data_IF_539644050502
#
_entry.id   IF_539644050502
#
_cell.length_a   1.000
_cell.length_b   1.000
_cell.length_c   1.000
_cell.angle_alpha   90.00
_cell.angle_beta   90.00
_cell.angle_gamma   90.00
#
_symmetry.space_group_name_H-M   'P 1'
#
loop_
_entity.id
_entity.type
_entity.pdbx_description
1 polymer ?
#
# COMPACT_ATOMS: atom_id res chain seq x y z
N UNK A 1 1.98 -33.91 36.95
CA UNK A 1 1.32 -33.46 35.78
C UNK A 1 1.27 -31.72 35.98
N UNK A 2 2.36 -31.07 35.29
CA UNK A 2 2.70 -30.11 34.93
C UNK A 2 1.87 -28.92 33.95
N UNK A 3 0.34 -28.08 34.58
CA UNK A 3 -0.12 -27.63 33.11
C UNK A 3 1.02 -26.19 32.11
N UNK A 4 0.94 -26.61 30.94
CA UNK A 4 1.72 -25.88 30.66
C UNK A 4 0.06 -24.78 29.37
N UNK A 5 0.06 -23.74 30.16
CA UNK A 5 -0.79 -22.91 29.80
C UNK A 5 0.01 -21.67 29.06
N UNK A 6 -0.11 -22.42 27.55
CA UNK A 6 0.14 -21.60 25.83
C UNK A 6 -0.80 -19.68 26.29
N UNK A 7 0.16 -19.27 26.31
CA UNK A 7 0.02 -17.56 26.73
C UNK A 7 -0.93 -17.85 25.27
N UNK A 8 -2.14 -17.50 24.94
CA UNK A 8 -2.92 -17.00 24.37
C UNK A 8 -2.47 -15.22 24.15
N UNK A 9 -1.86 -14.98 22.65
CA UNK A 9 -1.36 -14.10 21.92
C UNK A 9 -2.95 -13.31 21.92
N UNK A 10 -2.90 -11.90 22.75
CA UNK A 10 -4.19 -11.22 22.81
C UNK A 10 -3.14 -10.09 22.54
N UNK A 11 -3.36 -9.39 21.04
CA UNK A 11 -3.07 -8.18 21.00
C UNK A 11 -4.05 -7.00 21.32
N UNK A 12 -3.96 -5.61 21.63
CA UNK A 12 -5.56 -4.75 21.98
C UNK A 12 -5.55 -3.65 20.35
N UNK A 13 -6.75 -4.03 20.01
CA UNK A 13 -7.06 -3.03 18.86
C UNK A 13 -6.46 -1.33 19.19
N UNK A 14 -5.83 -0.21 18.46
CA UNK A 14 -4.91 0.13 19.06
C UNK A 14 -6.36 1.63 18.85
N UNK A 15 -7.41 1.45 18.19
CA UNK A 15 -8.48 2.65 17.40
C UNK A 15 -9.56 2.55 19.00
N UNK A 16 -10.02 1.35 18.55
CA UNK A 16 -11.39 1.08 20.32
C UNK A 16 -10.58 0.76 21.56
N UNK A 17 -9.39 0.30 21.18
CA UNK A 17 -8.52 0.14 22.94
C UNK A 17 -10.03 -1.33 23.43
N UNK A 18 -10.04 -2.24 22.43
CA UNK A 18 -10.83 -3.64 22.86
C UNK A 18 -9.51 -4.83 22.49
N UNK A 19 -9.27 -5.83 23.17
CA UNK A 19 -8.61 -6.57 22.81
C UNK A 19 -8.97 -7.38 21.65
N UNK A 20 -8.14 -7.82 20.75
CA UNK A 20 -8.47 -9.07 19.76
C UNK A 20 -8.04 -10.22 19.88
N UNK A 21 -8.91 -10.63 20.26
CA UNK A 21 -8.61 -12.20 20.99
C UNK A 21 -8.80 -13.56 20.30
N UNK A 22 -8.83 -13.24 18.39
CA UNK A 22 -8.50 -14.17 17.49
C UNK A 22 -8.08 -13.27 16.13
N UNK A 23 -6.69 -13.32 16.24
CA UNK A 23 -5.81 -12.42 15.18
C UNK A 23 -6.02 -13.13 13.97
N UNK A 24 -6.24 -14.34 13.47
CA UNK A 24 -6.71 -14.86 12.54
C UNK A 24 -8.22 -14.96 11.85
N UNK A 25 -9.16 -14.29 12.85
CA UNK A 25 -10.59 -14.12 11.99
C UNK A 25 -10.85 -12.98 10.61
N UNK A 26 -11.67 -13.36 9.96
CA UNK A 26 -11.94 -12.90 8.90
C UNK A 26 -12.00 -11.27 9.46
N UNK A 27 -12.39 -10.78 10.43
CA UNK A 27 -12.91 -9.58 11.12
C UNK A 27 -11.67 -8.83 11.78
N UNK A 28 -10.28 -9.08 11.26
CA UNK A 28 -9.24 -8.62 11.83
C UNK A 28 -8.39 -8.10 10.26
N UNK A 29 -7.95 -6.95 10.16
CA UNK A 29 -6.57 -6.51 9.12
C UNK A 29 -5.42 -6.40 10.16
N UNK A 30 -4.60 -6.95 9.69
CA UNK A 30 -3.12 -6.46 9.98
C UNK A 30 -2.49 -5.68 9.15
N UNK A 31 -2.34 -4.19 8.92
CA UNK A 31 -1.55 -3.24 8.36
C UNK A 31 -0.19 -3.37 7.49
N UNK A 32 0.21 -4.13 6.55
CA UNK A 32 1.55 -4.13 5.93
C UNK A 32 2.36 -3.13 6.68
N UNK A 33 2.30 -1.84 6.53
CA UNK A 33 2.98 -1.24 7.06
C UNK A 33 3.90 -0.91 8.53
N UNK A 34 3.07 -1.63 9.42
CA UNK A 34 4.10 -1.62 10.86
C UNK A 34 3.17 -3.31 11.61
N UNK A 35 2.29 -4.28 10.54
CA UNK A 35 1.97 -5.36 10.68
C UNK A 35 1.12 -5.55 12.26
N UNK A 36 0.89 -4.39 12.50
CA UNK A 36 -0.25 -4.65 14.16
C UNK A 36 -1.65 -4.62 13.05
N UNK A 37 -2.20 -5.54 14.60
CA UNK A 37 -3.91 -5.75 14.15
C UNK A 37 -5.04 -4.97 14.31
N UNK A 38 -5.99 -4.76 13.58
CA UNK A 38 -6.84 -3.86 14.17
C UNK A 38 -8.38 -4.39 13.72
N UNK A 39 -9.14 -4.59 14.51
CA UNK A 39 -10.38 -4.61 13.92
C UNK A 39 -10.63 -4.06 12.53
N UNK A 40 -11.07 -4.71 11.25
CA UNK A 40 -11.46 -4.21 10.11
C UNK A 40 -12.78 -3.54 10.02
N UNK A 41 -13.75 -3.28 10.90
CA UNK A 41 -14.44 -2.25 11.17
C UNK A 41 -13.44 -0.89 12.01
N UNK A 42 -12.78 -0.87 12.93
CA UNK A 42 -12.50 0.06 13.32
C UNK A 42 -11.46 0.52 12.09
N UNK A 43 -10.26 0.23 11.38
CA UNK A 43 -9.49 0.67 10.51
C UNK A 43 -10.45 0.93 9.51
N UNK A 44 -11.50 0.48 8.73
CA UNK A 44 -12.41 1.02 7.90
C UNK A 44 -13.00 2.39 8.12
N UNK A 45 -13.38 2.76 8.87
CA UNK A 45 -13.95 3.64 9.62
C UNK A 45 -12.97 4.77 9.97
N UNK A 46 -11.40 4.41 10.27
CA UNK A 46 -10.45 5.65 10.33
C UNK A 46 -10.18 5.84 8.93
N UNK A 47 -10.03 5.26 7.69
CA UNK A 47 -9.65 4.93 6.54
C UNK A 47 -10.25 6.34 5.46
N UNK A 48 -12.13 5.93 6.33
CA UNK A 48 -12.59 7.55 5.96
C UNK A 48 -12.58 9.10 6.27
N UNK A 49 -11.65 8.93 7.47
CA UNK A 49 -11.46 10.17 7.42
C UNK A 49 -10.05 10.22 7.36
N UNK A 50 -8.76 9.71 7.54
CA UNK A 50 -7.27 9.94 7.13
C UNK A 50 -6.77 8.47 6.63
N UNK A 51 -6.12 8.79 5.38
CA UNK A 51 -5.69 7.42 4.87
C UNK A 51 -4.32 7.24 5.16
N UNK A 52 -4.07 7.20 6.17
CA UNK A 52 -2.78 6.81 6.87
C UNK A 52 -2.81 5.91 8.20
N UNK A 53 -2.06 4.78 8.45
CA UNK A 53 -1.96 4.26 9.35
C UNK A 53 -2.15 5.12 10.81
N UNK A 54 -3.19 4.36 11.49
CA UNK A 54 -3.29 5.00 12.98
C UNK A 54 -2.31 4.98 14.06
N UNK A 55 -0.86 3.84 13.88
CA UNK A 55 0.04 3.75 14.66
C UNK A 55 1.30 4.34 14.34
N UNK A 56 1.73 4.19 12.40
CA UNK A 56 2.91 4.82 11.99
C UNK A 56 2.91 5.93 10.56
N UNK A 57 1.91 6.19 11.06
CA UNK A 57 0.84 7.29 10.16
C UNK A 57 1.67 7.06 8.44
N UNK A 58 2.29 6.23 8.02
CA UNK A 58 2.74 5.81 6.64
C UNK A 58 0.70 5.46 6.12
N UNK A 59 1.24 5.93 4.88
CA UNK A 59 0.16 6.37 3.96
C UNK A 59 -0.50 5.21 3.37
N UNK A 60 -1.71 4.93 3.78
CA UNK A 60 -2.29 3.37 2.94
C UNK A 60 -2.49 3.51 1.46
N UNK A 61 -1.65 2.44 0.80
CA UNK A 61 -1.85 2.40 -0.86
C UNK A 61 -3.07 2.52 -1.11
N UNK A 62 -3.67 2.86 -2.15
CA UNK A 62 -4.93 2.82 -2.37
C UNK A 62 -5.23 1.51 -3.48
N UNK A 63 -3.78 0.97 -4.02
CA UNK A 63 -3.24 -0.08 -4.80
C UNK A 63 -2.25 -1.08 -4.25
N UNK A 64 -2.15 -2.20 -3.94
CA UNK A 64 -1.35 -3.30 -3.52
C UNK A 64 0.07 -2.68 -4.40
N UNK A 65 0.67 -3.37 -4.09
CA UNK A 65 2.35 -3.36 -4.93
C UNK A 65 2.26 -4.17 -6.33
N UNK A 66 1.27 -5.48 -6.67
CA UNK A 66 0.33 -6.52 -7.17
C UNK A 66 0.23 -5.57 -8.14
N UNK A 67 -1.18 -4.78 -7.93
CA UNK A 67 -2.26 -3.93 -9.04
C UNK A 67 -1.32 -2.84 -9.54
N UNK A 68 -0.15 -2.25 -8.59
CA UNK A 68 0.74 -0.94 -9.39
C UNK A 68 1.47 -1.44 -10.21
N UNK A 69 2.52 -3.06 -9.95
CA UNK A 69 2.85 -3.14 -11.01
C UNK A 69 2.33 -3.45 -12.54
N UNK A 70 1.43 -4.58 -12.43
CA UNK A 70 0.19 -4.55 -12.95
C UNK A 70 -0.03 -3.65 -14.18
N UNK A 71 -0.29 -2.44 -13.33
CA UNK A 71 -0.91 -1.14 -14.15
C UNK A 71 0.21 0.05 -14.82
N UNK A 72 1.62 -0.06 -14.20
CA UNK A 72 2.66 -0.26 -15.00
C UNK A 72 2.86 -0.91 -15.80
N UNK A 73 2.85 -1.99 -15.53
CA UNK A 73 3.45 -2.89 -17.33
C UNK A 73 2.37 -3.23 -18.55
N UNK A 74 1.29 -2.99 -18.00
CA UNK A 74 0.25 -2.72 -18.79
C UNK A 74 0.25 -1.18 -19.80
N UNK A 75 0.30 -0.26 -18.55
CA UNK A 75 1.04 0.68 -19.58
C UNK A 75 1.69 0.55 -20.50
N UNK A 76 3.27 0.15 -19.91
CA UNK A 76 4.68 0.29 -20.61
C UNK A 76 4.26 -0.73 -21.74
N UNK A 77 3.37 -1.56 -22.76
CA UNK A 77 2.89 -2.88 -23.19
C UNK A 77 2.09 -2.09 -23.93
N UNK A 78 1.19 -1.30 -23.92
CA UNK A 78 0.31 -0.31 -24.80
C UNK A 78 1.26 0.66 -25.28
N UNK A 79 2.08 1.76 -24.93
CA UNK A 79 2.38 2.42 -25.78
C UNK A 79 3.13 2.25 -26.83
N UNK A 80 3.70 1.46 -27.26
CA UNK A 80 4.08 1.18 -28.71
C UNK A 80 2.95 0.71 -29.68
N UNK A 81 1.60 0.20 -29.34
CA UNK A 81 0.62 -0.46 -30.05
C UNK A 81 -0.28 1.30 -30.43
N UNK A 82 -0.79 2.29 -29.42
CA UNK A 82 -1.05 3.59 -29.40
C UNK A 82 -0.18 4.41 -30.45
N UNK A 83 1.59 4.38 -30.51
CA UNK A 83 2.33 5.18 -30.94
C UNK A 83 1.93 5.69 -32.23
N UNK A 84 1.80 4.55 -33.11
CA UNK A 84 1.26 4.93 -34.47
C UNK A 84 0.01 5.50 -35.03
N UNK A 85 -0.94 5.09 -34.14
CA UNK A 85 -2.28 6.30 -34.46
C UNK A 85 -1.77 7.66 -33.64
N UNK A 86 -1.11 7.41 -32.96
CA UNK A 86 -0.44 9.15 -32.68
C UNK A 86 0.45 10.16 -33.52
N UNK A 87 1.17 9.45 -34.38
CA UNK A 87 1.83 9.87 -34.61
C UNK A 87 1.00 10.29 -36.52
N UNK A 88 0.32 8.86 -36.24
CA UNK A 88 -1.23 9.49 -37.68
C UNK A 88 -2.21 11.14 -37.62
N UNK A 89 -2.26 10.98 -36.49
CA UNK A 89 -3.28 12.32 -35.71
C UNK A 89 -2.14 13.58 -35.43
N UNK A 90 -0.73 13.44 -35.95
CA UNK A 90 -0.28 14.45 -34.92
C UNK A 90 -0.51 14.85 -34.03
N UNK A 91 -0.71 14.19 -32.76
CA UNK A 91 -1.05 14.70 -31.32
C UNK A 91 -0.26 14.49 -30.68
N UNK A 92 1.28 14.66 -31.50
CA UNK A 92 2.90 15.09 -30.91
C UNK A 92 2.73 15.35 -29.47
N UNK A 93 2.32 17.09 -29.39
CA UNK A 93 2.33 17.51 -28.02
C UNK A 93 1.73 16.74 -27.45
N UNK A 94 0.36 16.70 -27.41
CA UNK A 94 -0.28 15.21 -26.04
C UNK A 94 -0.06 13.87 -25.73
N UNK A 95 0.62 13.27 -26.72
CA UNK A 95 1.81 12.47 -26.16
C UNK A 95 2.68 12.49 -25.72
N UNK A 96 3.87 13.62 -25.79
CA UNK A 96 4.85 14.12 -24.81
C UNK A 96 3.95 14.38 -23.24
N UNK A 97 3.04 15.40 -23.80
CA UNK A 97 2.47 15.59 -22.15
C UNK A 97 2.11 13.75 -21.56
N UNK A 98 1.43 13.10 -22.26
CA UNK A 98 1.10 11.94 -21.76
C UNK A 98 2.19 10.91 -21.70
N UNK A 99 2.75 10.84 -22.53
CA UNK A 99 4.60 10.15 -21.75
C UNK A 99 4.98 11.24 -20.69
N UNK A 100 5.19 12.35 -20.61
CA UNK A 100 5.59 13.02 -19.61
C UNK A 100 4.86 12.19 -18.35
N UNK A 101 3.69 12.48 -18.19
CA UNK A 101 2.62 11.96 -17.52
C UNK A 101 2.83 10.74 -17.25
N UNK A 102 3.13 10.08 -18.29
CA UNK A 102 3.12 8.40 -17.79
C UNK A 102 5.05 7.92 -16.87
N UNK A 103 5.96 8.95 -17.57
CA UNK A 103 7.13 8.98 -17.26
C UNK A 103 6.88 9.69 -14.86
N UNK A 104 6.40 10.92 -15.14
CA UNK A 104 5.65 11.19 -14.01
C UNK A 104 5.15 10.57 -13.19
N UNK A 105 4.25 9.68 -13.40
CA UNK A 105 3.38 8.79 -12.93
C UNK A 105 4.24 7.54 -12.53
N UNK A 106 5.26 6.47 -13.42
CA UNK A 106 6.11 5.77 -13.47
C UNK A 106 7.23 6.07 -12.40
N UNK A 107 7.88 7.27 -12.36
CA UNK A 107 9.26 7.95 -11.57
C UNK A 107 7.95 8.16 -10.09
N UNK A 108 6.96 8.70 -9.97
CA UNK A 108 6.28 8.87 -8.57
C UNK A 108 6.21 7.25 -8.54
N UNK A 109 5.74 6.16 -8.85
CA UNK A 109 5.29 4.89 -8.34
C UNK A 109 6.94 4.60 -7.58
N UNK A 110 7.79 4.76 -8.94
CA UNK A 110 9.19 4.39 -8.23
C UNK A 110 9.57 4.50 -6.99
N UNK A 111 9.41 6.05 -7.21
CA UNK A 111 10.14 7.10 -5.92
C UNK A 111 8.96 6.35 -4.74
N UNK A 112 7.31 6.14 -4.76
CA UNK A 112 6.95 5.80 -3.94
C UNK A 112 7.21 4.28 -3.60
N UNK A 113 7.39 3.28 -4.03
CA UNK A 113 8.54 2.24 -3.77
C UNK A 113 9.36 2.66 -3.08
N UNK A 114 10.64 3.50 -3.25
CA UNK A 114 11.76 4.05 -2.65
C UNK A 114 11.70 4.71 -1.23
N UNK A 115 10.85 5.23 -1.18
CA UNK A 115 10.14 5.96 -0.15
C UNK A 115 9.91 4.82 1.12
N UNK A 116 9.27 3.74 0.26
CA UNK A 116 8.62 2.79 1.28
C UNK A 116 10.09 1.51 1.75
N UNK A 117 10.39 1.66 0.89
CA UNK A 117 11.60 1.00 1.42
C UNK A 117 12.29 1.49 1.97
N UNK A 118 13.19 2.55 1.81
CA UNK A 118 13.70 3.34 3.37
C UNK A 118 13.42 3.66 4.10
N UNK A 119 12.33 3.63 4.39
CA UNK A 119 11.28 3.90 5.57
C UNK A 119 10.73 2.37 6.27
N UNK A 120 11.37 1.01 5.30
CA UNK A 120 11.19 -0.17 6.14
C UNK A 120 12.58 -0.38 6.94
N UNK A 121 13.52 -0.03 6.04
CA UNK A 121 15.31 0.37 6.58
C UNK A 121 15.69 0.47 8.04
N UNK A 122 14.97 2.13 8.06
CA UNK A 122 15.91 2.93 9.28
C UNK A 122 15.09 2.00 10.26
N UNK A 123 13.55 1.51 10.29
CA UNK A 123 13.46 0.77 11.35
C UNK A 123 13.69 -0.42 11.92
N UNK A 124 15.18 -0.99 11.32
CA UNK A 124 16.04 -2.06 11.65
C UNK A 124 17.12 -1.54 11.87
N UNK A 125 17.61 -0.26 12.08
CA UNK A 125 19.35 -0.27 13.11
C UNK A 125 19.04 0.33 14.05
N UNK A 126 17.53 0.37 14.79
CA UNK A 126 17.65 0.90 15.84
C UNK A 126 16.82 -0.51 17.21
N UNK A 127 17.50 -1.22 17.47
CA UNK A 127 17.86 -2.38 17.95
C UNK A 127 19.13 -3.19 18.22
#
# INVERSE_FOLDING_TARGET
MSNKNKKKICETCPICLIDIRNLNSKNIVKQSCCNKPFHKKCINKWYKIKKECPLCRKKQGIFSDNEINFLSDTLTNIAPIIRPLYESYNLDSSLQNMTDVISLFSNNISNMRDFQHENNNTSQELD
#
